data_IF_296709179596
#
_entry.id   IF_296709179596
#
_cell.length_a   1.000
_cell.length_b   1.000
_cell.length_c   1.000
_cell.angle_alpha   90.00
_cell.angle_beta   90.00
_cell.angle_gamma   90.00
#
_symmetry.space_group_name_H-M   'P 1'
#
loop_
_entity.id
_entity.type
_entity.pdbx_description
1 polymer ?
#
# COMPACT_ATOMS: atom_id res chain seq x y z
N UNK A 1 56.69 -5.43 -11.21
CA UNK A 1 55.36 -5.40 -10.79
C UNK A 1 54.52 -6.88 -11.43
N UNK A 2 54.45 -7.58 -10.98
CA UNK A 2 53.58 -8.92 -11.67
C UNK A 2 52.04 -8.51 -11.64
N UNK A 3 51.29 -8.67 -12.93
CA UNK A 3 50.20 -9.24 -13.04
C UNK A 3 49.39 -10.49 -13.02
N UNK A 4 48.64 -10.10 -12.06
CA UNK A 4 47.78 -11.84 -11.59
C UNK A 4 46.67 -12.08 -12.45
N UNK A 5 46.86 -12.95 -12.64
CA UNK A 5 45.89 -13.88 -13.41
C UNK A 5 44.88 -14.14 -13.01
N UNK A 6 43.55 -13.82 -13.88
CA UNK A 6 42.05 -13.75 -12.99
C UNK A 6 42.07 -14.91 -13.57
N UNK A 7 41.30 -15.82 -12.01
CA UNK A 7 40.80 -16.93 -12.25
C UNK A 7 39.66 -17.23 -13.11
N UNK A 8 39.78 -18.41 -14.13
CA UNK A 8 38.68 -18.62 -15.23
C UNK A 8 37.43 -19.24 -14.70
N UNK A 9 37.88 -19.89 -13.56
CA UNK A 9 36.58 -20.69 -12.91
C UNK A 9 35.40 -19.44 -12.50
N UNK A 10 35.76 -18.68 -12.05
CA UNK A 10 34.89 -17.31 -11.82
C UNK A 10 33.52 -17.15 -12.69
N UNK A 11 33.95 -16.81 -13.65
CA UNK A 11 33.13 -16.91 -15.26
C UNK A 11 32.61 -17.85 -15.21
N UNK A 12 32.75 -18.79 -15.46
CA UNK A 12 31.83 -20.20 -15.73
C UNK A 12 30.73 -20.44 -14.60
N UNK A 13 30.82 -20.20 -13.31
CA UNK A 13 29.95 -20.24 -11.92
C UNK A 13 28.77 -19.03 -12.72
N UNK A 14 29.31 -17.86 -13.37
CA UNK A 14 28.18 -16.66 -13.47
C UNK A 14 27.50 -17.54 -14.52
N UNK A 15 27.20 -18.17 -15.44
CA UNK A 15 27.10 -18.16 -16.69
C UNK A 15 26.03 -19.97 -16.31
N UNK A 16 26.30 -20.50 -15.27
CA UNK A 16 25.55 -21.41 -15.02
C UNK A 16 24.38 -21.12 -14.15
N UNK A 17 24.36 -20.16 -13.37
CA UNK A 17 23.39 -19.38 -12.32
C UNK A 17 22.45 -18.95 -12.77
N UNK A 18 22.48 -18.34 -14.55
CA UNK A 18 21.83 -17.00 -15.11
C UNK A 18 20.86 -18.33 -15.96
N UNK A 19 20.84 -19.71 -16.72
CA UNK A 19 20.34 -20.71 -16.57
C UNK A 19 19.39 -21.21 -15.93
N UNK A 20 19.72 -21.72 -14.51
CA UNK A 20 18.81 -22.22 -13.69
C UNK A 20 17.72 -21.03 -13.44
N UNK A 21 17.39 -20.23 -13.01
CA UNK A 21 16.93 -19.10 -12.92
C UNK A 21 15.68 -19.06 -14.23
N UNK A 22 15.84 -19.32 -15.73
CA UNK A 22 15.16 -19.52 -17.00
C UNK A 22 14.20 -20.56 -16.67
N UNK A 23 15.05 -21.66 -16.54
CA UNK A 23 14.26 -23.19 -16.31
C UNK A 23 12.71 -22.99 -15.16
N UNK A 24 12.57 -22.34 -14.22
CA UNK A 24 11.32 -22.02 -13.81
C UNK A 24 10.37 -21.40 -13.84
N UNK A 25 11.02 -20.73 -14.51
CA UNK A 25 9.69 -19.20 -15.03
C UNK A 25 8.41 -19.79 -16.11
N UNK A 26 8.52 -21.10 -15.85
CA UNK A 26 7.58 -21.73 -17.28
C UNK A 26 6.38 -22.73 -15.99
N UNK A 27 5.82 -22.11 -15.20
CA UNK A 27 4.65 -22.98 -14.79
C UNK A 27 3.98 -21.85 -13.41
N UNK A 28 3.45 -20.76 -14.02
CA UNK A 28 2.53 -20.06 -13.30
C UNK A 28 0.93 -20.07 -14.64
N UNK A 29 0.54 -20.90 -14.42
CA UNK A 29 -1.30 -21.29 -14.59
C UNK A 29 -1.90 -20.19 -13.89
N UNK A 30 -2.10 -19.30 -14.42
CA UNK A 30 -3.31 -18.33 -13.38
C UNK A 30 -4.46 -19.18 -13.98
N UNK A 31 -5.20 -19.73 -12.89
CA UNK A 31 -6.87 -20.08 -12.99
C UNK A 31 -7.86 -19.06 -13.80
N UNK A 32 -7.72 -19.59 -14.88
CA UNK A 32 -9.02 -19.21 -15.63
C UNK A 32 -10.21 -18.06 -14.72
N UNK A 33 -10.27 -17.33 -15.02
CA UNK A 33 -11.43 -16.23 -14.26
C UNK A 33 -12.97 -17.38 -14.20
N UNK A 34 -13.00 -17.88 -13.18
CA UNK A 34 -14.39 -18.98 -13.08
C UNK A 34 -14.89 -18.74 -11.57
N UNK A 35 -14.30 -17.72 -11.18
CA UNK A 35 -15.01 -17.83 -9.44
C UNK A 35 -16.55 -17.71 -9.60
N UNK A 36 -17.10 -17.87 -9.22
CA UNK A 36 -18.87 -18.09 -8.91
C UNK A 36 -18.78 -16.79 -7.91
N UNK A 37 -18.60 -16.10 -7.69
CA UNK A 37 -18.62 -14.83 -6.61
C UNK A 37 -19.89 -14.01 -7.39
N UNK A 38 -21.28 -13.67 -6.11
CA UNK A 38 -22.32 -12.98 -6.88
C UNK A 38 -21.53 -11.52 -6.93
N UNK A 39 -21.69 -10.73 -8.04
CA UNK A 39 -20.73 -9.50 -8.12
C UNK A 39 -21.39 -8.68 -7.04
N UNK A 40 -20.60 -8.22 -5.75
CA UNK A 40 -21.65 -6.92 -5.09
C UNK A 40 -21.36 -5.81 -6.46
N UNK A 41 -22.70 -5.83 -7.09
CA UNK A 41 -23.01 -4.60 -7.52
C UNK A 41 -22.56 -3.51 -7.31
N UNK A 42 -22.25 -2.70 -7.20
CA UNK A 42 -21.88 -1.58 -7.29
C UNK A 42 -23.81 -0.96 -7.03
N UNK A 43 -24.29 -0.34 -6.05
CA UNK A 43 -25.60 0.46 -7.02
C UNK A 43 -25.09 1.00 -8.17
N UNK A 44 -25.99 0.30 -9.30
CA UNK A 44 -26.23 1.19 -10.24
C UNK A 44 -26.97 2.33 -9.65
N UNK A 45 -26.41 3.25 -9.33
CA UNK A 45 -26.45 4.65 -9.68
C UNK A 45 -27.25 4.35 -11.18
N UNK A 46 -28.27 4.59 -11.08
CA UNK A 46 -29.02 4.69 -12.19
C UNK A 46 -28.24 5.76 -12.85
N UNK A 47 -27.45 5.34 -13.90
CA UNK A 47 -26.68 6.57 -14.82
C UNK A 47 -28.15 6.84 -15.97
N UNK A 48 -28.43 7.69 -15.11
CA UNK A 48 -29.82 8.67 -15.74
C UNK A 48 -28.87 9.13 -16.77
N UNK A 49 -29.31 8.62 -17.90
CA UNK A 49 -28.34 9.55 -18.87
C UNK A 49 -28.12 11.10 -19.19
N UNK A 50 -27.35 11.83 -18.31
CA UNK A 50 -26.93 12.67 -17.76
C UNK A 50 -26.19 13.01 -19.25
N UNK A 51 -26.66 14.52 -19.65
CA UNK A 51 -25.52 15.32 -20.37
C UNK A 51 -24.76 15.26 -19.92
N UNK A 52 -23.22 15.17 -20.46
CA UNK A 52 -21.55 15.28 -20.08
C UNK A 52 -21.52 16.89 -19.46
N UNK A 53 -21.30 16.80 -18.09
CA UNK A 53 -20.62 17.63 -17.48
C UNK A 53 -19.38 17.53 -16.77
N UNK A 54 -18.53 18.52 -17.75
CA UNK A 54 -17.31 17.85 -17.58
C UNK A 54 -17.12 19.53 -17.10
N UNK A 55 -15.98 18.57 -15.87
CA UNK A 55 -15.86 20.16 -14.75
C UNK A 55 -14.23 19.98 -14.38
N UNK A 56 -13.05 21.12 -14.10
CA UNK A 56 -12.10 21.15 -13.18
C UNK A 56 -11.92 21.31 -11.99
N UNK A 57 -12.43 22.43 -11.56
CA UNK A 57 -12.69 22.59 -9.89
C UNK A 57 -13.53 22.01 -9.18
N UNK A 58 -12.66 21.43 -8.37
CA UNK A 58 -13.17 20.63 -7.13
C UNK A 58 -13.79 21.19 -6.12
N UNK A 59 -13.79 22.15 -5.96
CA UNK A 59 -14.41 22.96 -5.14
C UNK A 59 -15.89 23.16 -5.26
N UNK A 60 -16.38 23.52 -6.51
CA UNK A 60 -17.60 23.61 -7.24
C UNK A 60 -18.16 22.00 -7.14
N UNK A 61 -17.50 20.66 -7.61
CA UNK A 61 -18.17 19.89 -8.05
C UNK A 61 -18.37 19.09 -6.07
N UNK A 62 -17.80 19.19 -5.60
CA UNK A 62 -18.01 19.40 -4.03
C UNK A 62 -19.38 19.91 -3.49
N UNK A 63 -19.08 20.64 -3.89
CA UNK A 63 -20.38 22.22 -3.42
C UNK A 63 -21.91 21.28 -4.06
N UNK A 64 -21.52 21.55 -5.18
CA UNK A 64 -22.96 20.56 -5.80
C UNK A 64 -23.08 18.81 -5.81
N UNK A 65 -22.40 18.22 -4.94
CA UNK A 65 -22.33 16.82 -4.41
C UNK A 65 -22.76 17.19 -2.81
N UNK A 66 -22.91 18.55 -2.43
CA UNK A 66 -23.07 18.04 -0.86
C UNK A 66 -24.51 18.75 -1.10
N UNK A 67 -25.03 19.86 -2.01
CA UNK A 67 -26.28 19.98 -2.27
C UNK A 67 -27.23 19.24 -3.02
N UNK A 68 -27.25 18.26 -3.56
CA UNK A 68 -27.71 17.29 -3.93
C UNK A 68 -27.55 16.09 -3.68
N UNK A 69 -26.26 15.51 -2.41
CA UNK A 69 -26.69 14.10 -2.18
C UNK A 69 -25.91 14.35 -0.33
N UNK A 70 -24.91 14.92 -0.12
CA UNK A 70 -24.80 15.03 0.99
C UNK A 70 -24.65 13.95 1.88
N UNK A 71 -23.71 13.85 3.54
CA UNK A 71 -23.50 13.10 3.73
C UNK A 71 -24.24 12.31 4.78
N UNK A 72 -25.48 12.85 4.74
CA UNK A 72 -26.73 12.00 5.46
C UNK A 72 -27.66 10.84 4.71
N UNK A 73 -27.27 11.07 3.33
CA UNK A 73 -27.88 10.57 1.88
C UNK A 73 -26.56 8.69 1.57
N UNK A 74 -25.20 9.87 1.66
CA UNK A 74 -23.96 8.94 1.28
C UNK A 74 -24.23 7.47 2.00
N UNK A 75 -23.98 8.19 3.62
CA UNK A 75 -23.87 7.10 5.03
C UNK A 75 -24.88 6.17 4.89
N UNK A 76 -26.49 6.65 4.64
CA UNK A 76 -27.64 5.43 4.54
C UNK A 76 -27.51 4.78 3.38
N UNK A 77 -26.98 4.97 2.17
CA UNK A 77 -27.06 4.44 0.70
C UNK A 77 -25.63 3.44 1.10
N UNK A 78 -24.70 3.89 1.66
CA UNK A 78 -23.49 3.12 2.27
C UNK A 78 -23.23 2.26 3.46
N UNK A 79 -24.67 2.09 4.19
CA UNK A 79 -24.93 1.60 5.40
C UNK A 79 -24.23 -0.04 5.52
N UNK A 80 -24.62 -0.85 4.58
CA UNK A 80 -24.44 -2.32 4.36
C UNK A 80 -23.30 -2.36 4.31
N UNK A 81 -22.57 -1.66 3.29
CA UNK A 81 -21.59 -2.05 2.64
C UNK A 81 -19.98 -1.32 3.94
N UNK A 82 -20.40 -0.47 4.91
CA UNK A 82 -19.62 0.14 6.16
C UNK A 82 -19.70 -0.79 7.04
N UNK A 83 -21.18 -1.51 7.69
CA UNK A 83 -21.02 -2.74 8.28
C UNK A 83 -20.61 -3.84 7.82
N UNK A 84 -20.84 -4.50 6.91
CA UNK A 84 -19.56 -5.58 6.06
C UNK A 84 -18.35 -5.19 6.17
N UNK A 85 -17.95 -4.03 6.10
CA UNK A 85 -16.47 -3.51 6.04
C UNK A 85 -16.23 -4.00 7.26
N UNK A 86 -16.64 -3.23 8.69
CA UNK A 86 -16.60 -3.40 9.76
C UNK A 86 -16.38 -4.71 10.76
N UNK A 87 -16.82 -5.36 10.05
CA UNK A 87 -16.85 -6.99 10.24
C UNK A 87 -15.81 -7.95 9.68
N UNK A 88 -15.28 -7.28 8.76
CA UNK A 88 -14.10 -8.28 7.82
C UNK A 88 -12.84 -8.51 9.13
N UNK A 89 -12.95 -9.69 8.82
CA UNK A 89 -11.32 -10.36 9.34
C UNK A 89 -9.88 -10.06 8.87
N UNK A 90 -9.96 -9.31 7.49
CA UNK A 90 -9.00 -8.93 6.94
C UNK A 90 -8.02 -7.82 7.28
N UNK A 91 -8.63 -7.20 8.48
CA UNK A 91 -7.29 -6.50 9.28
C UNK A 91 -7.57 -6.78 11.02
N UNK A 92 -6.64 -7.33 12.00
CA UNK A 92 -6.15 -7.71 13.15
C UNK A 92 -6.96 -6.22 13.87
N UNK A 93 -7.70 -6.20 15.26
CA UNK A 93 -7.57 -5.62 16.17
C UNK A 93 -6.37 -4.94 16.65
N UNK A 94 -6.40 -3.22 16.23
CA UNK A 94 -5.43 -2.96 16.96
C UNK A 94 -5.93 -2.81 18.59
N UNK A 95 -5.36 -3.98 18.92
CA UNK A 95 -5.87 -3.87 20.37
C UNK A 95 -4.40 -3.41 21.17
N UNK A 96 -5.68 -1.51 22.04
CA UNK A 96 -4.55 -0.97 22.73
C UNK A 96 -5.00 -1.34 24.17
N UNK A 97 -6.21 -1.73 24.34
CA UNK A 97 -6.85 -1.74 26.09
C UNK A 97 -7.50 -2.83 26.33
N UNK A 98 -8.07 -4.09 25.43
CA UNK A 98 -8.65 -5.10 25.94
C UNK A 98 -7.92 -6.29 26.67
N UNK A 99 -6.58 -6.24 26.28
CA UNK A 99 -5.80 -7.72 26.34
C UNK A 99 -4.49 -7.01 27.50
N UNK A 100 -4.43 -6.26 28.14
CA UNK A 100 -3.41 -5.98 29.24
C UNK A 100 -2.71 -7.34 30.04
N UNK A 101 -3.69 -7.98 30.46
CA UNK A 101 -3.54 -8.89 31.57
C UNK A 101 -2.45 -10.45 31.05
N UNK A 102 -2.26 -10.04 29.79
CA UNK A 102 -1.48 -10.89 29.07
C UNK A 102 -0.15 -10.78 28.62
N UNK A 103 0.16 -9.07 29.41
CA UNK A 103 1.91 -8.69 29.18
C UNK A 103 2.74 -9.21 29.95
N UNK A 104 3.28 -9.91 29.55
CA UNK A 104 4.71 -10.62 30.37
C UNK A 104 5.70 -9.35 30.89
N UNK A 105 5.80 -8.73 30.34
CA UNK A 105 6.79 -7.41 30.62
C UNK A 105 6.21 -5.88 30.69
N UNK A 106 6.95 -5.38 31.31
CA UNK A 106 6.99 -3.32 31.50
C UNK A 106 7.28 -2.74 30.03
N UNK A 107 8.43 -3.61 29.27
CA UNK A 107 9.55 -2.72 28.91
C UNK A 107 9.99 -3.45 27.83
N UNK A 108 10.21 -3.48 26.55
CA UNK A 108 10.55 -4.11 25.39
C UNK A 108 11.21 -3.30 24.89
N UNK A 109 12.56 -3.94 24.46
CA UNK A 109 13.38 -3.29 23.88
C UNK A 109 13.84 -4.31 21.98
N UNK A 110 13.22 -3.52 21.01
CA UNK A 110 13.38 -4.63 19.59
C UNK A 110 14.55 -4.16 18.29
N UNK A 111 15.45 -4.50 18.27
CA UNK A 111 16.83 -4.45 18.05
C UNK A 111 16.39 -4.58 16.52
N UNK A 112 16.64 -3.45 15.31
CA UNK A 112 16.49 -3.54 14.30
C UNK A 112 17.70 -4.39 13.22
N UNK A 113 17.63 -5.00 12.72
CA UNK A 113 19.48 -6.03 12.10
C UNK A 113 19.14 -5.99 10.72
N UNK A 114 20.72 -5.18 10.16
CA UNK A 114 20.96 -5.17 8.53
C UNK A 114 20.09 -4.35 7.98
N UNK A 115 20.48 -4.25 6.52
CA UNK A 115 19.81 -3.13 5.95
C UNK A 115 18.15 -3.83 5.33
N UNK A 116 16.94 -2.25 5.91
CA UNK A 116 15.79 -2.03 6.13
C UNK A 116 15.69 -1.26 5.57
N UNK A 117 14.08 -0.51 4.44
CA UNK A 117 13.47 -0.02 4.26
C UNK A 117 12.42 1.08 5.27
N UNK A 118 12.59 0.68 6.02
CA UNK A 118 11.86 0.97 7.11
C UNK A 118 12.32 2.65 7.87
N UNK A 119 11.40 3.22 7.47
CA UNK A 119 11.87 4.98 8.00
C UNK A 119 13.12 5.18 8.77
N UNK A 120 13.94 5.78 9.22
CA UNK A 120 14.65 6.07 10.20
C UNK A 120 13.97 7.02 11.65
N UNK A 121 12.97 7.71 11.37
CA UNK A 121 11.70 8.01 12.21
C UNK A 121 11.45 6.95 13.28
N UNK A 122 10.63 5.78 12.74
CA UNK A 122 10.59 4.69 13.56
C UNK A 122 11.45 4.45 14.58
N UNK A 123 12.45 5.06 14.51
CA UNK A 123 13.75 5.05 16.06
C UNK A 123 13.31 5.45 17.12
N UNK A 124 12.99 5.31 17.88
CA UNK A 124 12.08 5.55 19.12
C UNK A 124 11.82 5.08 20.56
N UNK A 125 11.77 5.62 20.92
CA UNK A 125 10.94 5.29 22.95
C UNK A 125 9.69 4.93 22.75
N UNK A 126 8.71 4.22 22.51
CA UNK A 126 7.42 4.49 22.51
C UNK A 126 6.63 4.62 23.89
N UNK A 127 5.81 5.07 23.79
CA UNK A 127 4.98 4.60 24.95
C UNK A 127 3.15 3.78 24.28
N UNK A 128 3.25 3.09 25.05
CA UNK A 128 2.26 2.14 24.65
C UNK A 128 1.38 1.83 25.31
N UNK A 129 0.16 1.24 25.08
CA UNK A 129 -0.86 1.20 26.19
C UNK A 129 -0.61 0.10 26.97
N UNK A 130 -1.49 0.02 27.87
CA UNK A 130 -1.14 -1.02 29.08
C UNK A 130 0.26 -0.36 30.28
N UNK A 131 0.85 0.41 29.77
CA UNK A 131 1.91 1.17 30.29
C UNK A 131 3.03 0.59 30.11
N UNK A 132 3.36 -0.71 28.85
CA UNK A 132 4.45 -0.88 28.33
C UNK A 132 5.28 0.31 27.13
N UNK A 133 6.37 0.04 27.46
CA UNK A 133 7.36 1.14 26.98
C UNK A 133 8.09 0.16 26.07
N UNK A 134 7.70 0.58 25.21
CA UNK A 134 8.92 0.03 23.46
C UNK A 134 9.86 0.71 23.05
N UNK A 135 11.20 0.51 23.10
CA UNK A 135 12.40 0.67 22.28
C UNK A 135 12.52 -0.05 20.88
N UNK A 136 12.25 0.51 20.15
CA UNK A 136 12.00 0.43 18.99
C UNK A 136 13.68 1.08 18.09
N UNK A 137 14.67 0.22 17.86
CA UNK A 137 16.08 1.52 17.13
C UNK A 137 16.74 0.36 16.84
N UNK A 138 17.73 0.92 15.77
CA UNK A 138 18.51 0.59 14.96
C UNK A 138 20.19 0.32 15.92
N UNK A 139 20.07 1.42 17.12
CA UNK A 139 21.67 1.09 17.91
C UNK A 139 21.43 0.16 18.53
N UNK A 140 22.51 -0.69 18.42
CA UNK A 140 23.08 -1.59 19.51
C UNK A 140 23.11 -1.30 20.63
N UNK A 141 23.74 0.23 20.91
CA UNK A 141 24.18 0.63 22.10
C UNK A 141 23.08 1.13 22.98
N UNK A 142 22.00 1.36 22.64
CA UNK A 142 20.60 1.86 23.26
C UNK A 142 20.15 -0.05 23.61
N UNK A 143 20.27 -1.11 22.84
CA UNK A 143 19.58 -2.31 23.27
C UNK A 143 20.74 -2.99 22.82
N UNK A 144 21.30 -3.12 23.97
CA UNK A 144 22.19 -3.86 24.62
C UNK A 144 21.34 -4.94 25.13
N UNK A 145 21.40 -6.48 24.90
CA UNK A 145 20.51 -7.42 24.78
C UNK A 145 19.55 -7.36 24.67
N UNK A 146 18.89 -6.93 23.41
CA UNK A 146 17.22 -6.65 23.15
C UNK A 146 16.64 -8.06 23.45
N UNK A 147 15.09 -7.78 23.42
CA UNK A 147 13.98 -8.77 23.95
C UNK A 147 14.01 -9.53 22.47
N UNK A 148 14.05 -8.78 21.30
CA UNK A 148 14.20 -9.31 20.02
C UNK A 148 14.21 -8.59 18.69
N UNK A 149 15.01 -9.27 18.19
CA UNK A 149 15.89 -8.62 16.80
C UNK A 149 15.15 -8.62 15.60
N UNK A 150 14.84 -7.82 14.68
CA UNK A 150 13.98 -7.64 13.90
C UNK A 150 14.82 -7.79 12.38
N UNK A 151 14.10 -8.75 11.77
CA UNK A 151 15.31 -9.00 10.56
C UNK A 151 14.03 -8.90 8.70
N UNK A 152 14.40 -8.57 8.00
CA UNK A 152 13.73 -8.22 6.87
C UNK A 152 14.81 -8.46 5.71
N UNK A 153 15.70 -8.25 5.78
CA UNK A 153 16.30 -8.51 4.21
C UNK A 153 17.89 -9.68 4.43
N UNK A 154 17.10 -10.14 5.57
CA UNK A 154 18.52 -11.32 6.42
C UNK A 154 17.08 -12.71 6.53
N UNK A 155 17.57 -13.77 6.44
CA UNK A 155 16.84 -14.75 6.82
C UNK A 155 17.91 -14.91 8.58
N UNK A 156 16.95 -14.98 9.67
CA UNK A 156 16.93 -15.23 11.16
C UNK A 156 18.03 -15.95 11.21
N UNK A 157 18.63 -16.33 12.47
CA UNK A 157 19.36 -17.59 13.22
C UNK A 157 18.78 -18.62 13.08
N UNK A 158 19.05 -19.84 12.54
CA UNK A 158 18.12 -21.16 12.36
C UNK A 158 18.08 -21.64 13.86
N UNK A 159 19.00 -21.39 14.86
CA UNK A 159 18.83 -22.19 16.06
C UNK A 159 18.55 -20.57 17.48
N UNK A 160 17.89 -20.70 18.43
CA UNK A 160 17.81 -19.63 19.22
C UNK A 160 18.09 -20.39 20.50
N UNK A 161 18.50 -20.17 21.44
CA UNK A 161 18.92 -20.52 22.88
C UNK A 161 18.31 -19.48 23.92
N UNK A 162 17.43 -20.45 25.25
CA UNK A 162 17.11 -19.45 26.32
C UNK A 162 18.50 -18.75 26.51
N UNK A 163 17.39 -17.23 27.06
CA UNK A 163 18.38 -15.79 27.11
C UNK A 163 18.73 -15.38 25.56
N UNK A 164 18.29 -15.68 24.05
CA UNK A 164 18.91 -14.93 23.51
C UNK A 164 17.46 -14.48 22.72
N UNK A 165 17.40 -13.42 22.10
CA UNK A 165 16.66 -12.66 21.81
C UNK A 165 15.65 -12.98 20.96
N UNK A 166 14.28 -13.14 20.89
CA UNK A 166 13.15 -13.78 20.17
C UNK A 166 13.72 -13.13 18.61
N UNK A 167 13.35 -14.00 17.47
CA UNK A 167 13.62 -13.92 15.90
C UNK A 167 12.13 -13.02 15.41
N UNK A 168 12.24 -12.04 14.57
CA UNK A 168 11.31 -11.19 14.36
C UNK A 168 11.39 -11.32 12.94
N UNK A 169 10.92 -11.60 12.09
CA UNK A 169 11.09 -12.05 10.67
C UNK A 169 9.97 -11.21 9.52
N UNK A 170 10.25 -10.34 9.44
CA UNK A 170 9.12 -9.29 8.26
C UNK A 170 9.49 -9.26 6.84
N UNK A 171 7.99 -9.74 6.07
CA UNK A 171 7.82 -9.89 4.75
C UNK A 171 6.76 -9.34 4.19
N UNK A 172 7.00 -8.09 3.41
CA UNK A 172 5.65 -7.73 3.15
C UNK A 172 5.42 -7.55 2.01
N UNK A 173 5.78 -8.44 0.73
CA UNK A 173 6.23 -8.47 -0.48
C UNK A 173 5.07 -10.24 -0.94
N UNK A 174 3.83 -10.02 -1.80
CA UNK A 174 3.29 -10.96 -2.24
C UNK A 174 3.25 -12.33 -1.56
N UNK A 175 4.52 -12.64 -1.62
CA UNK A 175 4.96 -14.03 -1.80
C UNK A 175 4.87 -14.28 -0.16
N UNK A 176 4.76 -13.69 0.60
CA UNK A 176 4.53 -13.92 2.20
C UNK A 176 5.20 -14.79 3.01
N UNK A 177 6.54 -15.30 2.16
CA UNK A 177 7.65 -16.39 2.18
C UNK A 177 8.08 -16.18 4.07
N UNK A 178 7.51 -16.90 4.95
CA UNK A 178 8.13 -17.33 6.09
C UNK A 178 9.62 -17.97 6.31
N UNK A 179 10.62 -17.93 6.99
CA UNK A 179 11.43 -17.98 6.98
C UNK A 179 12.37 -19.67 7.52
N UNK A 180 10.98 -20.25 8.40
CA UNK A 180 10.46 -21.17 8.88
C UNK A 180 11.53 -21.09 10.34
N UNK A 181 12.26 -19.85 10.56
CA UNK A 181 13.43 -19.77 12.10
C UNK A 181 12.61 -18.78 12.55
N UNK A 182 11.91 -18.02 12.09
CA UNK A 182 11.18 -17.08 13.38
C UNK A 182 10.37 -17.45 14.06
N UNK A 183 10.23 -16.84 15.30
CA UNK A 183 9.43 -16.60 16.60
C UNK A 183 8.20 -15.93 16.53
N UNK A 184 8.19 -14.87 15.58
CA UNK A 184 7.17 -13.71 15.26
C UNK A 184 7.67 -13.65 13.51
N UNK A 185 6.41 -13.43 13.19
CA UNK A 185 6.01 -13.05 11.54
C UNK A 185 5.35 -11.84 11.00
N UNK A 186 5.99 -10.73 10.73
CA UNK A 186 5.33 -9.84 10.21
C UNK A 186 5.07 -9.87 8.72
N UNK A 187 3.62 -9.54 8.58
CA UNK A 187 3.56 -9.76 6.80
C UNK A 187 2.28 -8.67 6.76
N UNK A 188 1.02 -8.35 5.71
CA UNK A 188 0.61 -7.70 5.62
C UNK A 188 -0.74 -8.14 5.89
N UNK A 189 -0.98 -9.74 5.83
CA UNK A 189 -1.95 -10.75 6.36
C UNK A 189 -2.76 -10.49 7.54
N UNK A 190 -4.18 -10.57 7.91
CA UNK A 190 -4.55 -10.61 9.40
C UNK A 190 -3.84 -12.05 10.20
N UNK A 191 -3.72 -13.06 8.93
CA UNK A 191 -3.19 -14.47 10.02
C UNK A 191 -2.04 -14.40 10.45
N UNK A 192 -0.80 -14.07 10.18
CA UNK A 192 0.34 -13.51 10.61
C UNK A 192 0.40 -12.72 11.93
N UNK A 193 1.62 -13.52 12.63
CA UNK A 193 1.77 -12.95 14.00
C UNK A 193 1.14 -11.51 14.31
N UNK A 194 1.55 -10.05 13.35
CA UNK A 194 1.75 -9.02 13.10
C UNK A 194 1.73 -8.58 12.30
N UNK A 195 0.07 -8.10 11.88
CA UNK A 195 -0.47 -7.12 10.39
C UNK A 195 0.78 -6.25 10.56
N UNK A 196 0.78 -5.63 8.95
CA UNK A 196 1.24 -4.13 8.53
C UNK A 196 1.00 -4.08 7.48
N UNK A 197 -0.33 -3.22 7.18
CA UNK A 197 -0.55 -2.55 6.48
C UNK A 197 -0.05 -1.60 5.48
N UNK A 198 -0.11 -1.37 4.05
CA UNK A 198 0.64 -0.51 3.05
C UNK A 198 -0.19 1.19 3.66
N UNK A 199 -1.05 1.06 4.32
CA UNK A 199 -1.82 2.62 4.67
C UNK A 199 -0.90 3.44 5.48
N UNK A 200 0.11 3.34 5.80
CA UNK A 200 1.01 4.01 6.98
C UNK A 200 1.24 5.36 6.12
N UNK A 201 1.49 6.45 7.05
CA UNK A 201 1.53 8.00 6.81
C UNK A 201 3.46 7.89 6.71
N UNK A 202 3.90 6.47 7.29
CA UNK A 202 5.49 6.69 6.93
C UNK A 202 5.38 6.28 5.23
N UNK A 203 4.92 5.73 4.80
CA UNK A 203 5.13 5.69 3.07
C UNK A 203 5.02 7.26 2.41
N UNK A 204 5.00 7.93 3.48
CA UNK A 204 4.81 9.91 2.60
C UNK A 204 5.12 10.62 3.17
N UNK A 205 6.51 10.61 4.42
CA UNK A 205 6.87 11.14 4.97
C UNK A 205 8.13 11.72 3.84
N UNK A 206 8.15 13.48 4.35
CA UNK A 206 9.28 13.77 3.42
C UNK A 206 8.57 14.52 2.15
N UNK A 207 7.34 13.86 2.05
CA UNK A 207 6.86 14.56 0.31
C UNK A 207 6.20 15.89 0.18
N UNK A 208 6.04 16.55 -0.99
CA UNK A 208 4.90 17.75 -1.24
C UNK A 208 3.60 17.33 -1.10
N UNK A 209 2.56 17.57 -0.08
CA UNK A 209 1.48 17.17 -0.10
C UNK A 209 0.52 18.20 -0.57
N UNK A 210 1.02 18.98 -1.61
CA UNK A 210 -0.03 19.85 -2.57
C UNK A 210 -0.80 18.81 -3.11
N UNK A 211 -2.43 19.37 -2.70
CA UNK A 211 -3.73 18.61 -2.78
C UNK A 211 -4.15 19.96 -4.41
N UNK A 212 -4.14 19.29 -5.16
CA UNK A 212 -4.73 20.41 -6.53
C UNK A 212 -5.75 20.48 -6.63
N UNK A 213 -6.75 21.29 -6.40
CA UNK A 213 -7.80 22.20 -6.31
C UNK A 213 -8.60 22.44 -7.94
N UNK A 214 -8.02 21.86 -8.88
CA UNK A 214 -7.97 21.76 -10.28
C UNK A 214 -7.15 20.13 -10.71
N UNK A 215 -8.81 19.71 -11.48
CA UNK A 215 -8.17 18.70 -12.03
C UNK A 215 -7.99 18.74 -13.94
N UNK A 216 -7.39 18.05 -14.60
CA UNK A 216 -7.43 17.86 -16.23
C UNK A 216 -8.51 17.27 -16.51
N UNK A 217 -8.90 17.72 -17.65
CA UNK A 217 -9.91 17.22 -17.84
C UNK A 217 -9.47 16.23 -19.75
N UNK A 218 -8.49 16.69 -20.06
CA UNK A 218 -7.99 15.92 -21.47
C UNK A 218 -7.48 15.24 -21.54
N UNK A 219 -6.10 14.96 -19.86
CA UNK A 219 -5.56 13.87 -19.34
C UNK A 219 -6.03 13.62 -17.93
N UNK A 220 -6.90 12.39 -17.74
CA UNK A 220 -8.08 11.74 -17.39
C UNK A 220 -7.11 11.21 -16.13
N UNK A 221 -6.09 9.77 -16.80
CA UNK A 221 -5.29 8.75 -15.80
C UNK A 221 -3.60 9.33 -15.59
N UNK A 222 -3.55 9.48 -14.25
CA UNK A 222 -1.64 9.13 -14.18
C UNK A 222 -1.53 7.86 -13.77
N UNK A 223 -0.67 7.23 -14.31
CA UNK A 223 -0.09 6.02 -14.17
C UNK A 223 1.65 6.28 -14.16
N UNK A 224 2.26 5.62 -13.27
CA UNK A 224 3.71 5.43 -13.46
C UNK A 224 4.27 3.86 -12.40
N UNK A 225 4.76 3.42 -13.38
CA UNK A 225 5.60 2.17 -12.81
C UNK A 225 7.11 1.85 -13.25
N UNK A 226 8.07 1.49 -12.71
CA UNK A 226 9.87 1.49 -13.03
C UNK A 226 9.76 -0.30 -12.75
N UNK A 227 9.12 -1.17 -12.63
CA UNK A 227 8.96 -2.60 -12.47
C UNK A 227 7.93 -3.12 -13.71
N UNK A 228 8.68 -3.17 -14.56
CA UNK A 228 8.17 -3.81 -15.81
C UNK A 228 7.71 -5.64 -15.59
N UNK A 229 6.34 -5.86 -15.68
CA UNK A 229 6.19 -7.17 -15.40
C UNK A 229 4.73 -7.32 -16.82
N UNK A 230 5.36 -8.16 -17.29
CA UNK A 230 4.34 -8.32 -18.60
C UNK A 230 2.89 -8.56 -18.42
N UNK A 231 1.98 -8.96 -17.17
CA UNK A 231 1.13 -9.18 -17.51
C UNK A 231 0.58 -7.44 -16.74
N UNK A 232 1.05 -7.29 -16.00
CA UNK A 232 0.66 -6.08 -15.93
C UNK A 232 0.78 -4.45 -16.66
N UNK A 233 1.90 -4.99 -17.56
CA UNK A 233 1.98 -4.10 -18.77
C UNK A 233 0.92 -3.97 -19.53
N UNK A 234 0.85 -5.18 -19.75
CA UNK A 234 -0.45 -6.24 -20.88
C UNK A 234 -2.05 -5.46 -20.71
N UNK A 235 -2.19 -5.15 -19.20
CA UNK A 235 -3.13 -4.64 -18.65
C UNK A 235 -3.51 -3.24 -18.36
N UNK A 236 -2.02 -2.88 -17.92
CA UNK A 236 -2.14 -0.60 -18.26
C UNK A 236 -1.99 -0.79 -19.31
N UNK A 237 -1.41 -1.31 -20.36
CA UNK A 237 -1.40 -1.07 -21.83
C UNK A 237 -2.75 -0.83 -22.41
N UNK A 238 -3.66 -2.00 -22.27
CA UNK A 238 -5.03 -2.22 -22.65
C UNK A 238 -5.76 -1.01 -22.39
N UNK A 239 -5.57 -0.65 -20.93
CA UNK A 239 -6.66 0.24 -20.36
C UNK A 239 -6.37 1.58 -20.85
N UNK A 240 -5.26 1.98 -21.11
CA UNK A 240 -4.38 3.10 -21.28
C UNK A 240 -4.81 3.56 -22.49
N UNK A 241 -4.94 2.76 -23.41
CA UNK A 241 -5.32 2.86 -24.81
C UNK A 241 -6.41 3.39 -25.47
N UNK A 242 -8.19 3.37 -24.52
CA UNK A 242 -8.52 3.65 -24.19
C UNK A 242 -8.77 5.05 -23.27
N UNK A 243 -8.25 5.55 -23.34
CA UNK A 243 -8.12 6.40 -21.92
C UNK A 243 -7.23 7.59 -21.85
N UNK A 244 -7.21 8.48 -22.32
CA UNK A 244 -6.06 10.10 -22.27
C UNK A 244 -5.98 9.69 -20.72
N UNK A 245 -4.38 9.77 -20.86
CA UNK A 245 -3.45 9.25 -19.87
C UNK A 245 -1.87 9.89 -19.76
N UNK A 246 -1.34 9.96 -18.76
CA UNK A 246 0.16 10.28 -18.82
C UNK A 246 0.92 9.04 -17.84
N UNK A 247 1.76 8.69 -18.48
CA UNK A 247 2.77 7.27 -18.42
C UNK A 247 3.80 7.77 -17.49
N UNK A 248 4.38 7.53 -16.75
CA UNK A 248 5.69 8.37 -16.11
C UNK A 248 6.86 6.79 -15.44
N UNK A 249 7.75 7.03 -15.31
CA UNK A 249 8.52 5.82 -14.94
C UNK A 249 9.06 4.99 -16.29
N UNK A 250 9.43 3.74 -16.04
CA UNK A 250 10.40 3.30 -17.38
C UNK A 250 9.09 2.06 -18.05
N UNK A 251 8.14 2.15 -17.58
CA UNK A 251 7.27 1.18 -18.32
C UNK A 251 6.22 2.02 -19.57
N UNK A 252 6.07 1.36 -19.91
CA UNK A 252 5.35 2.65 -21.13
C UNK A 252 5.07 4.42 -20.96
N UNK A 253 6.35 4.30 -20.76
CA UNK A 253 6.38 5.93 -20.67
C UNK A 253 6.02 6.72 -21.58
N UNK A 254 5.32 7.86 -21.91
CA UNK A 254 4.46 8.43 -22.91
C UNK A 254 4.89 10.38 -22.74
N UNK A 255 5.27 10.62 -21.43
CA UNK A 255 5.71 12.08 -21.41
C UNK A 255 7.27 12.16 -21.39
N UNK A 256 7.81 11.55 -22.24
CA UNK A 256 9.63 12.11 -22.55
C UNK A 256 10.38 12.33 -22.04
N UNK A 257 10.36 11.27 -21.27
CA UNK A 257 11.42 11.23 -19.83
C UNK A 257 11.03 10.72 -18.48
N UNK A 258 12.05 9.81 -17.47
CA UNK A 258 11.72 8.91 -16.07
C UNK A 258 10.81 10.28 -14.67
N UNK A 259 11.51 11.61 -15.39
CA UNK A 259 11.70 12.98 -14.08
C UNK A 259 10.93 13.84 -14.98
N UNK A 260 9.92 14.02 -15.67
CA UNK A 260 9.35 14.82 -16.41
C UNK A 260 7.70 15.06 -15.63
N UNK A 261 7.64 15.02 -14.60
CA UNK A 261 6.83 15.60 -13.70
C UNK A 261 6.68 16.62 -13.11
N UNK A 262 7.99 17.15 -12.86
CA UNK A 262 8.12 18.61 -12.22
C UNK A 262 8.47 19.40 -13.20
N UNK A 263 8.39 19.26 -14.60
CA UNK A 263 8.27 19.91 -15.97
C UNK A 263 6.54 20.21 -16.03
N UNK A 264 5.93 19.22 -15.68
CA UNK A 264 4.48 19.60 -15.56
C UNK A 264 3.76 20.12 -14.03
N UNK A 265 4.61 20.19 -13.55
CA UNK A 265 4.19 20.34 -12.40
C UNK A 265 5.15 21.04 -11.21
N UNK A 266 5.69 22.29 -11.87
CA UNK A 266 6.57 23.15 -10.98
C UNK A 266 6.82 23.06 -9.65
N UNK A 267 4.94 23.35 -9.47
CA UNK A 267 4.48 23.75 -7.76
C UNK A 267 4.62 22.36 -6.58
N UNK A 268 4.86 21.43 -7.36
CA UNK A 268 5.12 20.07 -6.59
C UNK A 268 7.05 20.14 -5.94
N UNK A 269 7.98 21.02 -6.36
CA UNK A 269 8.93 21.19 -5.83
C UNK A 269 8.79 20.97 -4.01
N UNK A 270 9.51 20.25 -3.72
CA UNK A 270 9.35 20.61 -2.12
C UNK A 270 10.76 21.08 -1.42
N UNK A 271 12.17 21.16 -1.85
CA UNK A 271 13.14 21.50 -1.73
C UNK A 271 13.76 22.15 -3.05
N UNK A 272 13.55 23.50 -3.05
CA UNK A 272 14.62 23.89 -4.33
C UNK A 272 16.33 23.81 -4.29
N UNK A 273 16.73 23.56 -2.68
CA UNK A 273 18.02 22.97 -2.94
C UNK A 273 18.89 22.11 -2.90
N UNK A 274 17.84 20.99 -2.94
CA UNK A 274 17.93 19.55 -2.77
C UNK A 274 17.41 18.99 -4.23
N UNK A 275 18.58 18.09 -4.85
CA UNK A 275 17.73 17.21 -6.33
C UNK A 275 17.17 16.66 -5.44
N UNK A 276 15.91 16.43 -6.22
CA UNK A 276 14.38 16.25 -6.10
C UNK A 276 14.63 15.08 -6.17
N UNK A 277 14.08 13.97 -5.66
CA UNK A 277 13.82 12.37 -6.15
C UNK A 277 12.74 12.30 -6.16
N UNK A 278 12.34 11.13 -7.09
CA UNK A 278 11.09 10.80 -7.42
C UNK A 278 9.73 10.90 -6.70
N UNK A 279 10.24 10.03 -5.68
CA UNK A 279 8.84 9.95 -4.50
C UNK A 279 8.61 11.81 -3.38
N UNK A 280 9.45 12.50 -4.02
CA UNK A 280 9.07 13.82 -3.08
C UNK A 280 8.23 14.46 -3.90
N UNK A 281 7.59 14.15 -5.36
CA UNK A 281 6.26 15.05 -5.74
C UNK A 281 5.17 14.00 -6.43
N UNK A 282 5.68 12.88 -5.61
CA UNK A 282 4.46 11.98 -6.88
C UNK A 282 3.55 12.01 -6.13
N UNK A 283 2.94 12.39 -5.10
CA UNK A 283 1.68 12.70 -4.60
C UNK A 283 0.99 13.60 -5.04
N UNK A 284 1.31 15.51 -4.89
CA UNK A 284 1.54 16.62 -5.84
C UNK A 284 1.30 16.47 -7.38
N UNK A 285 2.18 15.48 -8.13
CA UNK A 285 1.81 15.15 -9.36
C UNK A 285 0.60 14.58 -9.49
N UNK A 286 -0.03 13.52 -8.94
CA UNK A 286 -0.82 12.65 -9.27
C UNK A 286 -2.03 13.34 -8.68
N UNK A 287 -2.16 14.68 -7.97
CA UNK A 287 -3.06 15.28 -7.60
C UNK A 287 -3.64 15.97 -8.65
N UNK A 288 -3.26 16.45 -9.92
CA UNK A 288 -3.54 17.46 -11.19
C UNK A 288 -4.20 15.82 -11.66
N UNK A 289 -4.43 15.02 -11.61
CA UNK A 289 -5.16 14.07 -12.36
C UNK A 289 -6.32 13.76 -11.61
N UNK A 290 -7.50 13.36 -12.40
CA UNK A 290 -8.93 12.69 -11.96
C UNK A 290 -8.62 11.31 -11.06
N UNK A 291 -7.97 10.64 -12.19
CA UNK A 291 -7.81 8.49 -11.84
C UNK A 291 -6.31 8.58 -11.51
N UNK A 292 -5.95 7.71 -11.02
CA UNK A 292 -4.99 6.92 -10.93
C UNK A 292 -5.12 5.34 -11.14
N UNK A 293 -3.91 5.06 -12.14
CA UNK A 293 -4.21 3.64 -12.25
C UNK A 293 -3.55 3.05 -11.35
N UNK A 294 -3.72 2.80 -10.08
CA UNK A 294 -3.66 1.29 -9.18
C UNK A 294 -3.25 -0.14 -9.53
N UNK A 295 -2.67 -0.41 -10.29
CA UNK A 295 -2.09 -1.84 -10.39
C UNK A 295 -1.01 -2.37 -9.51
N UNK A 296 -1.71 -3.70 -8.74
CA UNK A 296 -0.35 -4.52 -8.00
C UNK A 296 0.51 -5.64 -8.97
N UNK A 297 1.55 -5.77 -8.28
CA UNK A 297 2.53 -6.75 -8.96
C UNK A 297 2.07 -7.67 -9.40
N UNK A 298 0.96 -8.05 -8.40
CA UNK A 298 0.43 -9.49 -8.51
C UNK A 298 -0.74 -9.32 -7.72
N UNK A 299 -2.03 -10.04 -8.48
CA UNK A 299 -3.20 -10.12 -7.63
C UNK A 299 -2.80 -11.14 -6.24
N UNK A 300 -3.09 -10.50 -5.59
CA UNK A 300 -2.92 -11.58 -4.16
C UNK A 300 -4.08 -10.76 -3.21
N UNK A 301 -4.63 -12.37 -2.46
CA UNK A 301 -5.85 -12.24 -1.26
C UNK A 301 -5.10 -10.89 -0.23
N UNK A 302 -5.80 -10.08 0.33
CA UNK A 302 -5.37 -9.10 0.84
C UNK A 302 -3.59 -7.94 0.91
N UNK A 303 -3.18 -8.05 -0.58
CA UNK A 303 -1.56 -7.54 -0.58
C UNK A 303 -2.77 -6.35 -1.35
N UNK A 304 -2.80 -5.37 -0.26
CA UNK A 304 -3.27 -3.76 -1.21
C UNK A 304 -2.26 -3.04 -0.43
N UNK A 305 -1.37 -2.67 -1.41
CA UNK A 305 -0.16 -1.91 -1.25
C UNK A 305 -0.01 0.23 -1.46
N UNK A 306 0.83 0.62 -1.34
CA UNK A 306 0.87 2.04 -1.45
C UNK A 306 0.91 2.35 -2.57
N UNK A 307 0.50 1.95 -3.73
CA UNK A 307 -0.10 2.48 -5.20
C UNK A 307 -1.98 2.66 -5.05
N UNK A 308 -2.10 1.98 -4.39
CA UNK A 308 -3.57 2.65 -3.93
C UNK A 308 -3.59 3.69 -2.28
N UNK A 309 -2.82 3.61 -1.91
CA UNK A 309 -2.96 4.81 -0.95
C UNK A 309 -2.48 5.82 -1.32
N UNK A 310 -1.62 5.94 -2.31
CA UNK A 310 -0.89 7.10 -2.71
C UNK A 310 -2.02 7.89 -3.59
N UNK A 311 -2.68 7.15 -4.15
CA UNK A 311 -3.69 7.58 -4.91
C UNK A 311 -4.60 8.18 -3.99
N UNK A 312 -5.12 7.21 -3.16
CA UNK A 312 -6.10 8.29 -2.55
C UNK A 312 -6.12 9.48 -1.79
N UNK A 313 -4.20 9.72 -0.87
CA UNK A 313 -4.04 10.32 -0.39
C UNK A 313 -3.33 12.14 -1.15
N UNK A 314 -3.55 11.59 -2.82
CA UNK A 314 -3.19 12.70 -3.20
C UNK A 314 -4.67 13.42 -4.23
N UNK A 315 -5.36 13.21 -3.92
CA UNK A 315 -6.93 13.18 -3.68
C UNK A 315 -7.47 12.90 -5.27
N UNK A 316 -6.64 12.07 -5.73
CA UNK A 316 -7.23 11.25 -6.81
C UNK A 316 -8.51 9.87 -6.63
N UNK A 317 -8.97 9.56 -7.72
CA UNK A 317 -9.67 8.18 -7.42
C UNK A 317 -8.47 6.65 -7.99
N UNK A 318 -8.39 6.15 -7.59
CA UNK A 318 -7.80 5.05 -8.12
C UNK A 318 -8.55 3.95 -8.82
N UNK A 319 -8.41 3.53 -10.21
CA UNK A 319 -8.75 2.96 -10.65
C UNK A 319 -7.49 1.20 -10.08
N UNK A 320 -8.08 0.55 -9.62
CA UNK A 320 -7.89 -0.58 -8.77
C UNK A 320 -7.55 -2.11 -9.15
N UNK A 321 -6.21 -2.36 -9.74
CA UNK A 321 -6.57 -4.05 -9.91
C UNK A 321 -5.37 -4.53 -9.22
N UNK A 322 -5.80 -5.56 -8.22
CA UNK A 322 -5.24 -6.45 -7.20
C UNK A 322 -5.74 -7.53 -5.71
N UNK A 323 -6.38 -6.99 -4.78
CA UNK A 323 -6.73 -7.98 -3.98
C UNK A 323 -8.06 -7.91 -3.84
N UNK A 324 -8.50 -9.35 -4.35
CA UNK A 324 -10.07 -9.53 -4.51
C UNK A 324 -10.87 -9.34 -3.15
N UNK A 325 -10.13 -8.72 -2.50
CA UNK A 325 -11.02 -8.66 -0.84
C UNK A 325 -10.62 -6.89 -0.26
N UNK A 326 -10.59 -6.26 -1.00
CA UNK A 326 -9.68 -4.71 -1.07
C UNK A 326 -10.68 -4.02 -0.53
N UNK A 327 -11.64 -4.45 -0.40
CA UNK A 327 -12.92 -3.23 -0.07
C UNK A 327 -12.95 -3.37 1.15
N UNK A 328 -12.51 -4.66 1.72
CA UNK A 328 -11.86 -4.66 3.58
C UNK A 328 -11.07 -3.66 4.02
N UNK A 329 -10.10 -3.06 3.17
CA UNK A 329 -8.85 -2.22 3.41
C UNK A 329 -9.24 -0.71 2.92
N UNK A 330 -10.37 -0.25 2.31
CA UNK A 330 -10.27 0.84 1.83
C UNK A 330 -11.70 1.42 2.37
N UNK A 331 -12.02 3.06 2.53
CA UNK A 331 -13.11 3.78 2.53
C UNK A 331 -14.22 3.03 1.82
N UNK A 332 -16.14 3.40 2.11
CA UNK A 332 -16.94 2.93 1.08
C UNK A 332 -16.85 3.74 -0.04
N UNK A 333 -16.91 3.43 -1.23
CA UNK A 333 -17.11 4.10 -2.26
C UNK A 333 -15.60 4.99 -2.86
N UNK A 334 -14.65 4.38 -2.36
CA UNK A 334 -13.53 5.26 -2.60
C UNK A 334 -12.64 5.03 -3.64
N UNK A 335 -12.64 3.65 -4.35
CA UNK A 335 -12.22 3.34 -5.51
C UNK A 335 -12.75 2.74 -6.85
N UNK A 336 -12.68 3.18 -7.81
CA UNK A 336 -13.09 2.01 -9.04
C UNK A 336 -12.21 0.89 -9.07
N UNK A 337 -12.93 -0.41 -8.60
CA UNK A 337 -12.43 -1.91 -8.84
C UNK A 337 -12.85 -2.11 -9.83
N UNK A 338 -10.97 -2.38 -10.54
CA UNK A 338 -11.61 -2.47 -12.15
C UNK A 338 -11.72 -3.86 -12.74
N UNK A 339 -11.24 -4.79 -11.64
CA UNK A 339 -11.98 -5.85 -11.61
C UNK A 339 -13.93 -6.88 -11.69
N UNK A 340 -13.98 -5.82 -10.97
CA UNK A 340 -15.66 -5.74 -11.13
C UNK A 340 -16.49 -5.98 -12.83
N UNK A 341 -15.53 -5.40 -13.50
CA UNK A 341 -16.46 -4.76 -15.03
C UNK A 341 -15.77 -6.05 -15.92
N UNK A 342 -17.07 -6.12 -16.71
CA UNK A 342 -17.51 -7.16 -17.43
C UNK A 342 -16.37 -7.14 -18.69
N UNK A 343 -15.65 -5.48 -19.15
CA UNK A 343 -14.57 -5.57 -19.89
C UNK A 343 -13.68 -4.41 -19.78
N UNK A 344 -12.45 -4.07 -20.37
CA UNK A 344 -11.89 -3.20 -20.11
C UNK A 344 -12.60 -1.77 -20.98
N UNK A 345 -13.42 -2.19 -21.78
CA UNK A 345 -14.22 -0.86 -22.36
C UNK A 345 -15.14 -0.30 -21.70
N UNK A 346 -16.05 -1.60 -21.04
CA UNK A 346 -16.96 -1.03 -20.01
C UNK A 346 -16.62 0.00 -18.95
N UNK A 347 -15.40 -0.69 -18.64
CA UNK A 347 -14.45 0.19 -17.53
C UNK A 347 -14.25 1.61 -17.87
N UNK A 348 -13.43 1.86 -19.24
CA UNK A 348 -12.82 2.50 -19.56
C UNK A 348 -14.20 3.74 -19.91
N UNK A 349 -15.02 3.54 -20.43
CA UNK A 349 -16.98 4.24 -20.69
C UNK A 349 -17.19 4.71 -19.35
N UNK A 350 -16.93 3.76 -18.22
CA UNK A 350 -16.87 4.25 -17.15
C UNK A 350 -16.67 5.43 -16.28
N UNK A 351 -15.40 4.95 -16.47
CA UNK A 351 -14.11 6.00 -15.98
C UNK A 351 -14.42 7.58 -17.00
N UNK A 352 -14.66 7.76 -17.94
CA UNK A 352 -15.03 8.88 -18.82
C UNK A 352 -16.35 9.05 -18.05
N UNK A 353 -17.24 8.32 -17.89
CA UNK A 353 -18.84 9.00 -17.58
C UNK A 353 -18.28 9.80 -15.93
N UNK A 354 -17.66 8.67 -15.00
CA UNK A 354 -17.44 9.70 -13.78
C UNK A 354 -16.41 11.18 -14.00
N UNK A 355 -15.71 10.89 -15.12
CA UNK A 355 -14.71 12.22 -15.56
C UNK A 355 -15.81 13.30 -15.71
N UNK A 356 -16.88 13.39 -16.43
CA UNK A 356 -17.74 14.14 -17.04
C UNK A 356 -18.78 14.16 -16.06
N UNK A 357 -18.96 13.99 -15.08
CA UNK A 357 -19.77 14.45 -13.97
C UNK A 357 -19.65 14.75 -12.45
N UNK A 358 -19.83 15.67 -11.86
CA UNK A 358 -18.78 15.94 -11.05
C UNK A 358 -19.46 15.98 -9.69
N UNK A 359 -20.91 15.63 -9.62
CA UNK A 359 -21.40 14.82 -8.49
C UNK A 359 -20.83 13.63 -8.42
N UNK A 360 -20.60 12.78 -9.36
CA UNK A 360 -20.28 11.01 -9.14
C UNK A 360 -19.23 11.17 -8.82
N UNK A 361 -17.80 12.40 -9.61
CA UNK A 361 -16.43 12.14 -8.89
C UNK A 361 -16.52 12.59 -7.69
N UNK A 362 -17.23 13.66 -7.25
CA UNK A 362 -17.03 14.07 -6.33
C UNK A 362 -17.61 12.94 -5.04
N UNK A 363 -18.38 12.52 -5.43
CA UNK A 363 -19.35 11.13 -4.55
C UNK A 363 -17.90 9.91 -3.58
N UNK A 364 -16.79 9.92 -4.77
CA UNK A 364 -15.56 9.02 -4.48
C UNK A 364 -14.77 9.52 -3.35
N UNK A 365 -15.28 11.04 -3.11
CA UNK A 365 -14.81 11.92 -1.99
C UNK A 365 -15.53 11.82 -1.05
N UNK A 366 -16.40 11.52 -1.06
CA UNK A 366 -17.55 11.43 0.28
C UNK A 366 -16.87 10.90 1.54
N UNK A 367 -15.88 9.89 1.71
CA UNK A 367 -15.97 9.04 2.77
C UNK A 367 -14.66 9.81 3.88
N UNK A 368 -13.57 10.88 2.65
CA UNK A 368 -13.21 12.05 3.47
C UNK A 368 -13.76 12.80 4.07
N UNK A 369 -15.12 13.54 3.39
CA UNK A 369 -15.92 14.55 3.94
C UNK A 369 -16.47 14.49 4.78
N UNK A 370 -17.13 13.03 4.85
CA UNK A 370 -18.20 12.83 5.97
C UNK A 370 -17.43 12.09 7.28
N UNK A 371 -16.45 12.61 7.63
CA UNK A 371 -15.60 12.10 8.92
C UNK A 371 -15.16 10.36 8.45
N UNK A 372 -14.00 10.35 8.77
CA UNK A 372 -13.32 8.94 7.73
C UNK A 372 -13.88 7.52 8.48
N UNK A 373 -14.55 7.63 7.21
CA UNK A 373 -16.17 5.65 7.39
C UNK A 373 -15.52 4.82 6.77
N UNK A 374 -16.11 3.44 7.27
CA UNK A 374 -15.65 2.28 7.34
C UNK A 374 -14.27 1.87 7.49
N UNK A 375 -13.80 1.11 6.95
CA UNK A 375 -12.45 0.11 7.65
C UNK A 375 -10.91 0.80 7.85
N UNK A 376 -11.06 2.18 6.98
CA UNK A 376 -9.93 2.94 6.82
C UNK A 376 -9.36 3.75 7.98
N UNK A 377 -9.30 3.66 8.79
CA UNK A 377 -9.18 3.84 10.18
C UNK A 377 -8.35 2.55 10.90
N UNK A 378 -9.22 1.64 10.98
CA UNK A 378 -8.55 0.54 11.17
C UNK A 378 -7.33 -0.23 10.38
N UNK A 379 -7.14 -0.22 8.97
CA UNK A 379 -6.22 -0.11 7.64
C UNK A 379 -4.86 0.49 8.15
N UNK A 380 -5.11 1.86 8.92
CA UNK A 380 -3.87 2.27 9.11
C UNK A 380 -3.81 2.39 10.37
N UNK A 381 -4.65 2.05 11.30
CA UNK A 381 -4.40 1.54 12.79
C UNK A 381 -3.59 0.42 12.78
N UNK A 382 -3.27 -0.55 12.00
CA UNK A 382 -2.55 -1.88 11.54
C UNK A 382 -1.46 -1.61 10.87
N UNK A 383 -1.09 -0.28 10.18
CA UNK A 383 0.14 -0.36 9.32
C UNK A 383 1.77 0.15 9.83
N UNK A 384 2.88 0.62 9.09
CA UNK A 384 3.58 0.54 9.62
C UNK A 384 3.80 1.39 11.13
N UNK A 385 3.31 2.32 10.35
CA UNK A 385 2.87 3.44 11.88
C UNK A 385 3.12 3.54 13.01
N UNK A 386 1.67 2.39 13.38
CA UNK A 386 1.68 1.74 14.73
C UNK A 386 2.75 0.56 14.88
N UNK A 387 3.51 0.20 14.44
CA UNK A 387 3.88 -1.69 14.02
C UNK A 387 4.72 -1.24 15.55
N UNK A 388 5.53 -0.02 15.96
CA UNK A 388 6.45 -0.58 17.27
C UNK A 388 5.76 -0.88 18.15
N UNK A 389 4.42 -0.72 18.78
CA UNK A 389 3.93 -0.52 19.88
C UNK A 389 3.13 -1.97 19.95
N UNK A 390 2.75 -2.44 18.68
CA UNK A 390 1.69 -3.67 18.08
C UNK A 390 3.03 -5.26 18.20
N UNK A 391 4.12 -4.66 17.97
CA UNK A 391 5.13 -5.33 17.64
C UNK A 391 5.57 -5.90 19.41
N UNK A 392 5.60 -4.90 20.16
CA UNK A 392 6.12 -4.89 22.04
C UNK A 392 5.09 -5.52 22.27
N UNK A 393 4.15 -5.52 21.97
CA UNK A 393 2.93 -6.24 22.42
C UNK A 393 3.15 -7.98 22.36
N UNK A 394 3.43 -8.41 21.26
CA UNK A 394 3.41 -9.31 20.97
C UNK A 394 4.53 -10.11 21.55
N UNK A 395 5.76 -9.40 20.89
CA UNK A 395 7.32 -9.96 21.92
C UNK A 395 6.56 -9.90 23.66
N UNK A 396 6.36 -9.18 24.25
CA UNK A 396 5.96 -9.12 25.59
C UNK A 396 5.00 -10.75 25.89
N UNK A 397 4.03 -10.45 25.39
CA UNK A 397 2.97 -11.46 25.90
C UNK A 397 4.17 -13.17 25.56
N UNK A 398 5.15 -13.11 24.67
CA UNK A 398 5.96 -14.41 24.34
C UNK A 398 7.08 -14.58 25.59
N UNK A 399 7.16 -13.54 25.99
CA UNK A 399 7.94 -12.78 27.18
C UNK A 399 9.63 -12.44 26.93
N UNK A 400 9.96 -12.18 25.70
CA UNK A 400 10.91 -11.53 25.27
C UNK A 400 11.97 -12.55 25.21
N UNK A 401 13.18 -12.11 25.47
CA UNK A 401 14.02 -12.97 25.84
C UNK A 401 14.44 -14.00 26.61
N UNK A 402 13.46 -13.77 27.13
CA UNK A 402 13.02 -15.48 28.49
C UNK A 402 12.21 -16.06 28.25
N UNK A 403 11.80 -16.53 27.38
CA UNK A 403 10.99 -17.30 25.85
C UNK A 403 11.66 -18.82 26.10
N UNK A 404 11.51 -19.66 26.50
CA UNK A 404 11.96 -20.91 26.21
C UNK A 404 12.06 -21.14 24.79
N UNK A 405 13.63 -21.63 24.55
CA UNK A 405 13.74 -22.10 22.90
C UNK A 405 12.76 -23.17 22.84
N UNK A 406 12.70 -23.07 21.60
CA UNK A 406 12.02 -23.80 20.63
C UNK A 406 13.23 -24.65 19.06
#
# INVERSE_FOLDING_TARGET
>A
MLLKSLNSFTIISMFGFAFFILFFSGFLEFPSLSTTIKPIRYPTLSLTKSTPHPFTDLVTAFKEWDSHVGCPHFRENHKVSIQIANSSSSLQVSDAESECGELKMDHVSVLVKGWTWIPDNLDNLYPCACGLSCLWTKSSVLADKPDALLFETTTPPLQRRTGDPLRVYMELEAGRKRSGAEDLFISYHAKDDVQSTYAGGLFHNGRNYHVSSHKDNDTLVYWSSSRCLPQRNKLAKKLLSLLPHHSFGKCLNNVGGLDKALSFYPECTNDANVTPKWWDHLHCAMSHYKFVLAIENTVTESYVTEKLFYALDSGSVPIYFGASNVLDFVPPNSIIDGSTFSSLEELAAYVRNVANDPIAYAEYHAWRRCGVLGNYGKTRAVSLDTLPCRLCNAVSRKGGRNAGAI
#
